data_IF_223134751573
#
_entry.id   IF_223134751573
#
_cell.length_a   1.000
_cell.length_b   1.000
_cell.length_c   1.000
_cell.angle_alpha   90.00
_cell.angle_beta   90.00
_cell.angle_gamma   90.00
#
_symmetry.space_group_name_H-M   'P 1'
#
loop_
_entity.id
_entity.type
_entity.pdbx_description
1 polymer ?
#
# COMPACT_ATOMS: atom_id res chain seq x y z
N UNK A 1 0.79 -9.75 10.85
CA UNK A 1 1.15 -10.71 10.49
C UNK A 1 2.24 -11.31 11.83
N UNK A 2 2.16 -12.61 11.65
CA UNK A 2 3.16 -13.41 12.90
C UNK A 2 4.53 -13.59 12.66
N UNK A 3 5.52 -14.08 13.09
CA UNK A 3 6.72 -15.03 13.07
C UNK A 3 6.76 -17.02 13.27
N UNK A 4 6.43 -16.88 12.32
CA UNK A 4 6.05 -18.76 12.65
C UNK A 4 6.94 -18.98 12.79
N UNK A 5 8.49 -18.68 12.61
CA UNK A 5 9.65 -19.51 13.27
C UNK A 5 10.06 -19.55 14.40
N UNK A 6 8.72 -18.76 15.22
CA UNK A 6 8.81 -19.15 16.53
C UNK A 6 8.48 -19.97 17.24
N UNK A 7 7.72 -20.71 16.72
CA UNK A 7 7.08 -21.56 17.33
C UNK A 7 6.99 -22.91 16.46
N UNK A 8 7.09 -24.09 17.28
CA UNK A 8 7.09 -25.22 16.74
C UNK A 8 6.01 -25.96 15.85
N UNK A 9 6.22 -26.77 14.54
CA UNK A 9 5.03 -26.95 13.50
C UNK A 9 4.05 -27.53 14.24
N UNK A 10 4.62 -28.44 15.04
CA UNK A 10 3.33 -29.27 15.99
C UNK A 10 1.95 -28.30 16.05
N UNK A 11 1.84 -27.10 16.98
CA UNK A 11 1.08 -26.03 17.40
C UNK A 11 1.08 -25.38 16.53
N UNK A 12 1.41 -25.02 15.24
CA UNK A 12 1.43 -23.95 14.03
C UNK A 12 -0.38 -23.27 13.82
N UNK A 13 -1.05 -24.15 13.68
CA UNK A 13 -2.48 -24.28 13.35
C UNK A 13 -3.32 -23.68 15.11
N UNK A 14 -2.94 -23.74 16.26
CA UNK A 14 -2.62 -23.34 17.26
C UNK A 14 -2.61 -22.06 17.49
N UNK A 15 -1.33 -21.31 17.05
CA UNK A 15 -0.73 -20.27 17.20
C UNK A 15 -1.48 -19.54 16.35
N UNK A 16 -1.20 -19.98 14.63
CA UNK A 16 -2.08 -19.04 13.60
C UNK A 16 -3.84 -18.77 14.70
N UNK A 17 -4.34 -19.72 15.09
CA UNK A 17 -6.03 -19.13 15.12
C UNK A 17 -5.66 -18.08 16.75
N UNK A 18 -5.29 -18.48 17.15
CA UNK A 18 -4.09 -17.52 18.51
C UNK A 18 -4.41 -16.07 17.97
N UNK A 19 -3.37 -15.81 16.81
CA UNK A 19 -2.95 -14.67 16.16
C UNK A 19 -4.20 -14.01 15.44
N UNK A 20 -4.89 -14.89 14.79
CA UNK A 20 -6.47 -14.55 14.07
C UNK A 20 -7.52 -13.65 15.17
N UNK A 21 -7.34 -14.23 16.42
CA UNK A 21 -8.45 -14.18 16.96
C UNK A 21 -7.97 -12.50 17.72
N UNK A 22 -6.49 -12.68 17.86
CA UNK A 22 -6.13 -11.46 18.85
C UNK A 22 -6.15 -10.28 17.84
N UNK A 23 -5.69 -10.10 16.75
CA UNK A 23 -6.10 -9.67 15.39
C UNK A 23 -7.52 -9.03 15.12
N UNK A 24 -8.46 -9.65 15.27
CA UNK A 24 -9.60 -9.30 15.29
C UNK A 24 -10.30 -8.52 16.74
N UNK A 25 -9.02 -9.16 17.68
CA UNK A 25 -9.86 -8.09 18.82
C UNK A 25 -9.17 -6.84 18.97
N UNK A 26 -8.01 -6.82 18.38
CA UNK A 26 -7.59 -5.79 18.23
C UNK A 26 -8.49 -4.44 17.46
N UNK A 27 -8.71 -4.94 16.21
CA UNK A 27 -9.70 -4.68 15.30
C UNK A 27 -11.04 -4.31 16.05
N UNK A 28 -11.77 -4.58 16.54
CA UNK A 28 -12.53 -4.15 17.20
C UNK A 28 -12.22 -2.99 18.12
N UNK A 29 -11.46 -3.20 19.42
CA UNK A 29 -10.95 -2.40 19.73
C UNK A 29 -11.07 -0.65 19.36
N UNK A 30 -10.00 -0.96 18.63
CA UNK A 30 -9.93 0.35 17.80
C UNK A 30 -10.55 0.83 17.33
N UNK A 31 -11.61 0.14 16.26
CA UNK A 31 -12.23 0.60 15.38
C UNK A 31 -13.99 0.50 15.58
N UNK A 32 -14.02 -0.24 16.66
CA UNK A 32 -15.80 0.19 16.81
C UNK A 32 -15.57 1.21 17.64
N UNK A 33 -17.21 1.85 17.09
CA UNK A 33 -17.59 3.22 17.62
C UNK A 33 -18.25 2.82 18.88
N UNK A 34 -18.04 3.83 20.10
CA UNK A 34 -18.54 3.98 21.48
C UNK A 34 -19.51 5.55 21.55
N UNK A 35 -19.70 5.84 22.75
CA UNK A 35 -20.25 6.66 22.76
C UNK A 35 -19.19 7.98 23.33
N UNK A 36 -18.21 7.71 22.66
CA UNK A 36 -17.15 8.70 22.98
C UNK A 36 -15.88 9.12 21.07
N UNK A 37 -16.45 8.30 20.37
CA UNK A 37 -16.05 7.75 19.44
C UNK A 37 -15.44 6.61 18.92
N UNK A 38 -14.66 6.64 17.91
CA UNK A 38 -13.55 5.51 17.91
C UNK A 38 -11.91 5.62 17.75
N UNK A 39 -11.03 4.71 17.83
CA UNK A 39 -9.87 5.27 17.91
C UNK A 39 -9.06 5.89 16.80
N UNK A 40 -9.06 4.18 15.68
CA UNK A 40 -8.60 4.81 14.49
C UNK A 40 -9.27 3.54 13.66
N UNK A 41 -9.71 4.20 12.63
CA UNK A 41 -10.55 3.94 11.26
C UNK A 41 -9.31 2.83 10.47
N UNK A 42 -9.91 1.43 10.78
CA UNK A 42 -8.88 0.26 10.53
C UNK A 42 -9.37 -0.17 9.28
N UNK A 43 -8.30 -0.68 8.19
CA UNK A 43 -8.61 -1.36 6.90
C UNK A 43 -7.79 -2.36 6.35
N UNK A 44 -8.21 -3.84 6.64
CA UNK A 44 -7.38 -4.71 6.39
C UNK A 44 -7.70 -5.18 5.21
N UNK A 45 -8.00 -4.73 4.21
CA UNK A 45 -8.26 -5.12 2.90
C UNK A 45 -6.35 -5.11 1.58
N UNK A 46 -5.80 -4.59 2.65
CA UNK A 46 -4.39 -4.04 1.97
C UNK A 46 -3.30 -5.66 2.37
N UNK A 47 -4.41 -6.91 2.49
CA UNK A 47 -3.86 -8.47 2.79
C UNK A 47 -3.36 -8.96 1.65
N UNK A 48 -2.70 -9.87 1.29
CA UNK A 48 -2.66 -10.59 0.79
C UNK A 48 -4.09 -11.31 0.18
N UNK A 49 -4.79 -11.54 -0.54
CA UNK A 49 -5.89 -12.03 -1.52
C UNK A 49 -7.16 -11.91 -0.12
N UNK A 50 -7.93 -10.70 0.19
CA UNK A 50 -8.44 -10.45 1.16
C UNK A 50 -9.54 -11.55 1.39
N UNK A 51 -10.38 -11.74 -0.07
CA UNK A 51 -11.44 -12.55 -0.16
C UNK A 51 -11.25 -14.19 0.48
N UNK A 52 -9.71 -14.73 0.25
CA UNK A 52 -9.74 -16.09 0.86
C UNK A 52 -8.74 -16.31 2.21
N UNK A 53 -7.84 -15.18 2.23
CA UNK A 53 -7.01 -15.30 3.29
C UNK A 53 -7.60 -14.46 4.90
N UNK A 54 -7.40 -15.13 5.79
CA UNK A 54 -7.44 -14.65 7.34
C UNK A 54 -6.78 -13.31 7.24
N UNK A 55 -7.77 -12.45 8.64
CA UNK A 55 -6.62 -11.37 8.90
C UNK A 55 -5.72 -11.15 9.09
N UNK A 56 -4.84 -12.40 9.41
CA UNK A 56 -3.33 -12.60 10.17
C UNK A 56 -2.82 -13.53 9.45
N UNK A 57 -1.58 -13.07 8.38
CA UNK A 57 -1.16 -14.49 8.15
C UNK A 57 0.47 -14.16 9.14
N UNK A 58 1.13 -15.54 8.59
CA UNK A 58 2.29 -15.79 9.11
C UNK A 58 3.40 -14.81 8.02
N UNK A 59 4.48 -15.08 8.61
CA UNK A 59 5.48 -14.04 7.58
C UNK A 59 5.89 -14.18 5.95
N UNK A 60 6.32 -15.71 6.69
CA UNK A 60 6.80 -16.66 5.26
C UNK A 60 5.60 -17.03 4.17
N UNK A 61 4.50 -16.85 4.76
CA UNK A 61 3.44 -17.26 3.81
C UNK A 61 3.09 -15.83 3.41
N UNK A 62 3.35 -14.94 3.61
CA UNK A 62 2.84 -13.42 3.26
C UNK A 62 3.93 -12.64 2.18
N UNK A 63 5.40 -13.36 2.49
CA UNK A 63 6.31 -13.54 1.40
C UNK A 63 5.98 -14.43 0.50
N UNK A 64 5.58 -15.38 0.50
CA UNK A 64 5.53 -16.32 -0.68
C UNK A 64 4.29 -15.81 -1.64
N UNK A 65 3.42 -15.09 -1.10
CA UNK A 65 2.30 -14.55 -1.69
C UNK A 65 2.99 -13.10 -2.71
N UNK A 66 3.42 -12.08 -1.93
CA UNK A 66 4.35 -11.38 -2.80
C UNK A 66 5.24 -11.64 -3.75
N UNK A 67 6.02 -12.78 -3.56
CA UNK A 67 6.99 -13.05 -4.48
C UNK A 67 6.25 -14.12 -5.71
N UNK A 68 4.85 -14.59 -5.47
CA UNK A 68 4.83 -15.41 -6.56
C UNK A 68 3.18 -14.28 -7.45
N UNK A 69 2.72 -14.18 -6.39
CA UNK A 69 1.07 -13.45 -7.07
C UNK A 69 1.01 -11.79 -6.77
N UNK A 70 1.82 -11.69 -6.20
CA UNK A 70 1.69 -10.31 -5.82
C UNK A 70 1.44 -9.36 -7.18
N UNK A 71 0.60 -8.15 -6.60
CA UNK A 71 0.16 -7.11 -8.26
C UNK A 71 0.85 -5.79 -7.63
N UNK A 72 0.75 -5.12 -8.98
CA UNK A 72 1.33 -4.08 -9.07
C UNK A 72 1.29 -2.94 -8.58
N UNK A 73 -0.94 -2.84 -8.06
CA UNK A 73 -1.09 -2.02 -6.93
C UNK A 73 -0.59 -2.06 -5.76
N UNK A 74 -0.56 -3.59 -5.04
CA UNK A 74 0.58 -4.07 -4.06
C UNK A 74 1.45 -3.23 -3.73
N UNK A 75 2.39 -3.17 -4.60
CA UNK A 75 3.70 -2.85 -4.77
C UNK A 75 3.33 -1.12 -4.39
N UNK A 76 2.58 -0.18 -5.30
CA UNK A 76 2.10 1.11 -4.80
C UNK A 76 1.71 1.02 -3.36
N UNK A 77 1.12 0.17 -2.91
CA UNK A 77 0.60 0.48 -1.49
C UNK A 77 2.04 0.34 -0.56
N UNK A 78 2.97 -0.64 -0.71
CA UNK A 78 4.04 -1.06 0.04
C UNK A 78 5.15 0.17 0.15
N UNK A 79 5.20 1.54 -0.85
CA UNK A 79 5.98 2.53 -0.73
C UNK A 79 5.67 2.87 0.57
N UNK A 80 4.25 3.55 1.09
CA UNK A 80 4.15 4.20 2.26
C UNK A 80 4.20 3.15 3.52
N UNK A 81 4.37 1.83 3.68
CA UNK A 81 4.24 0.65 4.63
C UNK A 81 5.25 1.21 5.34
N UNK A 82 5.22 0.94 6.93
CA UNK A 82 6.02 1.13 7.75
C UNK A 82 5.66 0.07 9.02
N UNK A 83 6.24 0.09 10.22
CA UNK A 83 5.75 -0.85 10.90
C UNK A 83 5.70 0.23 12.43
N UNK A 84 4.52 0.04 12.73
CA UNK A 84 3.73 0.60 13.96
C UNK A 84 3.23 0.82 15.12
N UNK A 85 3.29 -1.25 15.18
CA UNK A 85 3.14 -2.08 16.48
C UNK A 85 3.29 -3.11 16.60
N UNK A 86 3.25 -3.61 17.10
CA UNK A 86 4.05 -5.05 17.86
C UNK A 86 5.21 -4.99 17.55
N UNK A 87 5.83 -6.43 17.12
CA UNK A 87 7.16 -6.44 17.62
C UNK A 87 7.62 -5.59 15.91
N UNK A 88 8.14 -4.17 16.25
CA UNK A 88 8.96 -3.55 15.71
C UNK A 88 9.87 -4.02 14.45
N UNK A 89 11.33 -4.99 15.06
CA UNK A 89 11.85 -5.62 14.44
C UNK A 89 11.74 -6.70 13.56
N UNK A 90 10.87 -7.33 13.56
CA UNK A 90 10.41 -8.63 13.06
C UNK A 90 9.45 -7.84 11.75
N UNK A 91 8.68 -6.64 12.35
CA UNK A 91 7.75 -5.95 10.84
C UNK A 91 8.81 -5.54 10.10
N UNK A 92 10.12 -4.97 10.45
CA UNK A 92 10.93 -3.95 9.53
C UNK A 92 11.85 -4.89 9.11
N UNK A 93 12.02 -6.40 9.16
CA UNK A 93 12.90 -7.19 8.99
C UNK A 93 11.88 -8.11 7.43
N UNK A 94 10.66 -7.83 8.02
CA UNK A 94 9.84 -8.38 6.79
C UNK A 94 9.59 -7.19 5.75
N UNK A 95 9.04 -6.16 5.94
CA UNK A 95 9.37 -5.24 5.01
C UNK A 95 11.02 -4.77 3.67
N UNK A 96 11.78 -5.40 4.96
CA UNK A 96 13.81 -5.17 3.96
C UNK A 96 13.22 -6.79 3.01
N UNK A 97 12.77 -7.79 3.34
CA UNK A 97 12.42 -8.70 2.38
C UNK A 97 11.77 -8.72 1.29
N UNK A 98 10.66 -7.72 1.45
CA UNK A 98 9.74 -7.34 0.39
C UNK A 98 9.90 -6.22 -0.34
N UNK A 99 11.35 -5.49 -0.53
CA UNK A 99 12.22 -4.91 -1.08
C UNK A 99 12.12 -5.10 -2.88
N UNK A 100 12.69 -6.80 -2.90
CA UNK A 100 13.15 -7.05 -4.06
C UNK A 100 11.67 -6.72 -5.10
N UNK A 101 10.53 -7.27 -3.91
CA UNK A 101 9.33 -6.80 -4.83
C UNK A 101 8.76 -5.73 -5.02
N UNK A 102 8.87 -4.59 -4.30
CA UNK A 102 8.57 -3.31 -4.43
C UNK A 102 9.36 -2.57 -5.30
N UNK A 103 10.33 -2.82 -5.30
CA UNK A 103 11.38 -2.06 -6.16
C UNK A 103 11.90 -3.32 -7.11
N UNK A 104 11.53 -3.45 -8.00
CA UNK A 104 12.17 -4.32 -9.59
C UNK A 104 12.89 -3.74 -10.30
N UNK A 105 14.40 -4.10 -10.61
CA UNK A 105 15.35 -3.38 -11.47
C UNK A 105 14.89 -3.81 -12.76
N UNK A 106 13.94 -4.67 -13.08
CA UNK A 106 13.89 -4.62 -14.83
C UNK A 106 12.27 -3.77 -14.85
N UNK A 107 12.48 -3.49 -15.91
CA UNK A 107 11.13 -2.79 -16.36
C UNK A 107 9.79 -3.92 -16.62
N UNK A 108 8.82 -3.95 -15.60
CA UNK A 108 7.28 -4.75 -16.24
C UNK A 108 6.51 -4.38 -16.73
N UNK A 109 6.31 -4.33 -17.82
CA UNK A 109 5.13 -3.97 -18.95
C UNK A 109 4.31 -3.71 -18.89
N UNK A 110 4.09 -4.91 -17.80
CA UNK A 110 2.74 -5.47 -16.94
C UNK A 110 2.64 -4.72 -16.14
N UNK A 111 3.29 -4.68 -15.37
CA UNK A 111 3.26 -3.20 -13.88
C UNK A 111 2.80 -1.91 -14.13
N UNK A 112 3.35 -1.38 -15.57
CA UNK A 112 2.51 -0.06 -16.25
C UNK A 112 1.23 0.08 -16.68
N UNK A 113 0.49 -1.38 -17.34
CA UNK A 113 -0.38 -1.69 -17.51
C UNK A 113 -1.01 -2.01 -16.52
N UNK A 114 -1.49 -2.37 -15.80
CA UNK A 114 -2.09 -2.63 -14.58
C UNK A 114 -2.06 -1.38 -13.58
N UNK A 115 -1.32 -0.57 -14.01
CA UNK A 115 -1.35 0.96 -12.96
C UNK A 115 -2.26 1.88 -13.74
N UNK A 116 -2.07 1.69 -15.13
CA UNK A 116 -2.84 2.28 -16.07
C UNK A 116 -4.71 1.52 -16.20
N UNK A 117 -4.71 0.84 -16.26
CA UNK A 117 -5.94 -0.04 -15.92
C UNK A 117 -6.63 0.41 -14.97
N UNK A 118 -6.05 0.22 -13.73
CA UNK A 118 -6.52 0.58 -12.29
C UNK A 118 -6.66 2.13 -12.24
N UNK A 119 -6.06 2.51 -12.91
CA UNK A 119 -6.13 4.57 -12.79
C UNK A 119 -7.44 4.74 -13.92
N UNK A 120 -7.97 3.87 -14.60
CA UNK A 120 -9.08 4.02 -15.44
C UNK A 120 -10.29 3.59 -14.65
N UNK A 121 -10.63 2.56 -13.91
CA UNK A 121 -11.09 1.56 -13.44
C UNK A 121 -11.46 2.53 -12.22
N UNK A 122 -10.96 3.82 -11.49
CA UNK A 122 -11.08 5.08 -10.94
C UNK A 122 -12.14 5.85 -11.17
N UNK A 123 -10.98 6.32 -12.40
CA UNK A 123 -12.38 6.80 -13.30
C UNK A 123 -12.99 6.76 -13.28
N UNK A 124 -13.70 5.63 -14.10
CA UNK A 124 -14.93 4.92 -14.57
C UNK A 124 -15.88 4.95 -13.48
N UNK A 125 -15.20 4.23 -12.31
CA UNK A 125 -16.62 4.28 -11.04
C UNK A 125 -16.93 6.14 -10.47
N UNK A 126 -16.42 6.87 -10.69
CA UNK A 126 -15.99 7.90 -10.31
C UNK A 126 -16.66 9.24 -11.06
N UNK A 127 -17.30 8.70 -12.27
CA UNK A 127 -17.66 9.63 -13.25
C UNK A 127 -19.03 9.74 -12.50
N UNK A 128 -19.37 10.79 -12.01
CA UNK A 128 -21.27 11.30 -11.65
C UNK A 128 -21.22 12.52 -12.82
N UNK A 129 -22.14 12.49 -12.98
CA UNK A 129 -22.61 13.35 -14.42
C UNK A 129 -22.56 14.85 -13.92
N UNK A 130 -23.02 15.30 -12.77
CA UNK A 130 -23.42 16.35 -11.66
C UNK A 130 -21.89 16.90 -11.05
N UNK A 131 -20.74 16.94 -12.26
CA UNK A 131 -19.77 17.62 -12.09
C UNK A 131 -19.49 19.49 -12.41
N UNK A 132 -20.63 19.65 -12.43
CA UNK A 132 -20.59 21.23 -12.63
C UNK A 132 -20.10 22.32 -11.70
N UNK A 133 -20.28 21.68 -10.81
CA UNK A 133 -19.79 22.20 -9.47
C UNK A 133 -18.92 21.75 -8.22
N UNK A 134 -17.84 23.08 -8.19
CA UNK A 134 -16.75 22.37 -7.10
C UNK A 134 -17.10 22.33 -5.94
N UNK A 135 -18.30 22.65 -5.52
CA UNK A 135 -18.71 22.56 -4.12
C UNK A 135 -19.37 21.13 -4.15
N UNK A 136 -19.29 20.24 -2.91
CA UNK A 136 -19.30 18.80 -2.65
C UNK A 136 -18.44 17.85 -3.30
N UNK A 137 -17.35 18.33 -4.09
CA UNK A 137 -17.04 17.11 -4.89
C UNK A 137 -15.95 16.39 -3.92
N UNK A 138 -15.39 15.39 -3.81
CA UNK A 138 -14.84 14.47 -3.10
C UNK A 138 -13.23 14.99 -3.49
N UNK A 139 -12.43 15.82 -3.19
CA UNK A 139 -11.31 16.72 -3.37
C UNK A 139 -9.70 15.35 -3.68
N UNK A 140 -10.36 14.37 -2.74
CA UNK A 140 -9.24 13.03 -2.81
C UNK A 140 -9.43 12.15 -3.98
N UNK A 141 -10.90 12.43 -4.81
CA UNK A 141 -11.82 11.00 -5.71
C UNK A 141 -11.70 11.84 -7.02
N UNK A 142 -11.02 13.18 -6.95
CA UNK A 142 -11.78 14.24 -8.22
C UNK A 142 -10.23 13.62 -9.62
N UNK A 143 -10.69 14.07 -10.44
CA UNK A 143 -9.58 14.04 -11.94
C UNK A 143 -8.29 15.39 -11.02
N UNK A 144 -7.27 15.12 -11.31
CA UNK A 144 -6.48 15.69 -11.13
C UNK A 144 -5.94 16.25 -9.20
N UNK A 145 -7.15 15.21 -7.98
CA UNK A 145 -7.24 15.14 -6.70
C UNK A 145 -6.38 14.23 -6.18
N UNK A 146 -6.32 14.42 -4.81
CA UNK A 146 -4.73 14.07 -4.07
C UNK A 146 -4.61 12.17 -4.36
N UNK A 147 -5.59 11.39 -5.02
CA UNK A 147 -5.23 10.17 -5.28
C UNK A 147 -4.56 10.01 -6.53
N UNK A 148 -5.18 11.13 -7.53
CA UNK A 148 -4.31 11.30 -8.99
C UNK A 148 -2.80 11.40 -9.18
N UNK A 149 -2.39 12.32 -7.74
CA UNK A 149 -1.31 13.06 -7.59
C UNK A 149 -0.54 11.91 -6.77
N UNK A 150 -1.19 11.46 -6.09
CA UNK A 150 -0.25 10.36 -5.50
C UNK A 150 0.15 9.02 -6.11
N UNK A 151 -1.07 8.69 -7.05
CA UNK A 151 -0.74 7.62 -7.78
C UNK A 151 0.23 7.55 -9.35
N UNK A 152 0.55 8.92 -9.66
CA UNK A 152 1.01 9.31 -10.69
C UNK A 152 2.78 9.35 -9.89
N UNK A 153 2.85 10.05 -8.21
CA UNK A 153 3.93 9.84 -7.98
C UNK A 153 4.76 8.39 -7.66
N UNK A 154 3.71 7.40 -7.21
CA UNK A 154 3.98 6.38 -7.30
C UNK A 154 4.32 5.26 -8.02
N UNK A 155 3.72 5.54 -9.48
CA UNK A 155 4.26 5.03 -10.97
C UNK A 155 5.42 5.07 -11.22
N UNK A 156 5.71 6.61 -10.95
CA UNK A 156 7.14 6.90 -11.20
C UNK A 156 8.15 6.08 -10.49
N UNK A 157 8.23 5.80 -9.72
CA UNK A 157 9.08 5.40 -7.90
C UNK A 157 8.74 4.06 -8.61
N UNK A 158 7.40 3.33 -8.88
CA UNK A 158 7.51 2.07 -9.06
C UNK A 158 8.71 1.96 -10.72
N UNK A 159 8.54 2.62 -11.41
CA UNK A 159 9.16 2.83 -13.17
C UNK A 159 10.52 2.36 -12.85
N UNK A 160 10.71 3.43 -11.94
CA UNK A 160 12.51 4.28 -11.69
C UNK A 160 12.88 3.42 -10.21
N UNK A 161 12.46 3.40 -9.02
CA UNK A 161 13.05 3.56 -7.63
C UNK A 161 13.68 1.85 -7.82
N UNK A 162 13.60 1.34 -8.87
CA UNK A 162 14.80 -0.33 -8.79
C UNK A 162 15.76 -0.27 -9.18
N UNK A 163 16.15 1.48 -10.13
CA UNK A 163 17.62 1.53 -10.65
C UNK A 163 18.13 2.55 -9.57
N UNK A 164 17.07 3.75 -9.15
CA UNK A 164 17.27 4.83 -8.23
C UNK A 164 16.89 4.71 -7.12
N UNK A 165 17.70 4.48 -5.89
CA UNK A 165 16.95 4.17 -4.77
C UNK A 165 16.96 5.31 -3.67
N UNK A 166 17.30 6.76 -4.30
CA UNK A 166 16.62 8.17 -3.82
C UNK A 166 15.28 8.43 -4.22
N UNK A 167 14.32 7.63 -4.86
CA UNK A 167 13.06 7.55 -5.06
C UNK A 167 12.36 7.32 -4.51
N UNK A 168 12.96 6.35 -3.55
CA UNK A 168 11.99 5.61 -2.74
C UNK A 168 11.20 6.53 -1.67
N UNK A 169 11.42 7.15 -1.79
CA UNK A 169 10.17 8.31 -0.69
C UNK A 169 9.04 7.84 -0.12
N UNK A 170 8.77 7.78 0.95
CA UNK A 170 7.36 7.36 1.76
C UNK A 170 7.14 8.34 1.28
N UNK A 171 6.61 10.12 1.43
CA UNK A 171 6.33 11.32 1.43
C UNK A 171 6.32 11.64 0.27
N UNK A 172 4.75 11.09 -0.66
CA UNK A 172 4.48 11.79 -1.84
C UNK A 172 5.12 13.15 -2.17
N UNK A 173 5.08 14.99 -1.43
CA UNK A 173 5.81 15.96 -2.22
C UNK A 173 7.14 15.65 -2.08
N UNK A 174 7.75 14.60 -1.31
CA UNK A 174 9.31 14.67 -1.17
C UNK A 174 9.47 13.50 -2.53
N UNK A 175 8.84 12.53 -2.93
CA UNK A 175 8.58 11.76 -3.89
C UNK A 175 8.81 12.94 -5.44
N UNK A 176 7.86 13.26 -5.50
CA UNK A 176 7.84 14.36 -6.39
C UNK A 176 8.71 15.68 -6.68
N UNK A 177 9.24 15.63 -5.24
CA UNK A 177 10.69 17.05 -5.44
C UNK A 177 11.51 16.13 -6.12
N UNK A 178 12.31 15.06 -5.44
CA UNK A 178 13.68 13.89 -6.05
C UNK A 178 12.89 13.77 -7.65
N UNK A 179 11.44 13.43 -7.66
CA UNK A 179 11.73 13.05 -9.41
C UNK A 179 11.91 13.74 -10.31
N UNK A 180 11.70 15.29 -9.53
CA UNK A 180 11.46 16.51 -10.85
C UNK A 180 13.65 16.52 -10.63
N UNK A 181 13.72 17.08 -9.38
CA UNK A 181 15.40 16.81 -9.43
C UNK A 181 16.12 15.42 -10.31
N UNK A 182 15.84 14.42 -10.56
CA UNK A 182 15.69 13.66 -11.67
C UNK A 182 15.55 13.75 -12.89
N UNK A 183 14.71 14.47 -12.88
CA UNK A 183 14.02 14.72 -14.62
C UNK A 183 13.37 13.58 -15.10
N UNK A 184 12.66 13.20 -14.15
CA UNK A 184 11.51 12.24 -14.29
C UNK A 184 10.25 13.19 -14.71
N UNK A 185 10.26 14.54 -14.21
CA UNK A 185 9.30 15.53 -14.06
C UNK A 185 9.90 17.03 -15.10
N UNK A 186 8.72 17.23 -15.62
CA UNK A 186 9.07 18.77 -16.27
C UNK A 186 9.37 19.61 -15.20
N UNK A 187 10.20 20.83 -14.88
CA UNK A 187 10.18 22.02 -13.51
C UNK A 187 8.61 22.38 -13.63
N UNK A 188 8.49 22.65 -14.76
CA UNK A 188 7.03 23.41 -15.03
C UNK A 188 5.56 22.96 -14.57
N UNK A 189 6.14 21.49 -13.76
CA UNK A 189 4.86 20.60 -13.09
C UNK A 189 4.92 21.20 -11.72
N UNK A 190 5.54 21.41 -11.09
CA UNK A 190 6.23 21.95 -9.84
C UNK A 190 5.81 22.91 -9.03
N UNK A 191 6.07 24.51 -10.37
CA UNK A 191 5.40 25.74 -9.64
C UNK A 191 3.66 25.88 -9.10
N UNK A 192 2.75 24.62 -9.52
CA UNK A 192 1.65 24.46 -9.14
C UNK A 192 1.06 24.01 -7.51
N UNK A 193 2.13 23.15 -6.66
CA UNK A 193 1.89 22.34 -5.71
C UNK A 193 3.13 23.24 -4.96
#
# INVERSE_FOLDING_TARGET
LFDESLYPCEIYNEVRMAFIRMSRSVNKLINETTGLGYVFRTDFRLRPNPSVTPICLSIDSALGYYESAGRAWERAAFIKARTCAGDLTAGSRFLKKLQPFIWRKHLDFAAIKDAHDIRQQIKANNLNPDASSLLGQNIKLIEGGIRDIEFFAQTKQIIAGGRDDTLRASQTLKALKVLAKRGWLESNNLTVL
#
